data_IF_859833008668
#
_entry.id   IF_859833008668
#
_cell.length_a   1.000
_cell.length_b   1.000
_cell.length_c   1.000
_cell.angle_alpha   90.00
_cell.angle_beta   90.00
_cell.angle_gamma   90.00
#
_symmetry.space_group_name_H-M   'P 1'
#
loop_
_entity.id
_entity.type
_entity.pdbx_description
1 polymer ?
#
# COMPACT_ATOMS: atom_id res chain seq x y z
N UNK A 1 -4.88 -9.27 24.78
CA UNK A 1 -3.47 -9.64 23.66
C UNK A 1 -4.63 -8.73 22.44
N UNK A 2 -5.86 -9.34 22.36
CA UNK A 2 -6.82 -8.89 20.89
C UNK A 2 -6.43 -7.44 20.39
N UNK A 3 -6.50 -6.81 21.03
CA UNK A 3 -6.96 -5.53 20.99
C UNK A 3 -5.55 -4.48 19.87
N UNK A 4 -4.10 -4.92 20.31
CA UNK A 4 -3.15 -4.48 19.84
C UNK A 4 -3.21 -4.85 18.30
N UNK A 5 -3.22 -5.60 17.95
CA UNK A 5 -3.35 -6.49 16.84
C UNK A 5 -4.51 -6.29 15.37
N UNK A 6 -5.54 -6.10 16.58
CA UNK A 6 -6.81 -5.75 15.45
C UNK A 6 -6.92 -3.76 14.86
N UNK A 7 -5.94 -3.08 16.13
CA UNK A 7 -6.11 -1.85 16.00
C UNK A 7 -4.95 -1.34 14.93
N UNK A 8 -3.57 -2.34 14.97
CA UNK A 8 -2.64 -2.09 13.92
C UNK A 8 -3.41 -2.69 11.87
N UNK A 9 -3.91 -3.23 12.63
CA UNK A 9 -4.67 -3.67 11.06
C UNK A 9 -5.61 -2.84 10.18
N UNK A 10 -6.76 -2.23 10.80
CA UNK A 10 -7.43 -0.80 10.90
C UNK A 10 -6.56 0.05 10.61
N UNK A 11 -5.57 0.30 10.98
CA UNK A 11 -4.52 1.41 10.95
C UNK A 11 -3.56 1.11 9.30
N UNK A 12 -3.45 -0.01 9.44
CA UNK A 12 -2.54 -0.30 8.42
C UNK A 12 -3.41 -0.18 6.64
N UNK A 13 -4.73 -0.60 7.00
CA UNK A 13 -5.16 -0.52 6.17
C UNK A 13 -5.98 0.85 5.63
N UNK A 14 -6.05 1.65 6.56
CA UNK A 14 -6.59 3.07 6.05
C UNK A 14 -4.97 3.87 5.70
N UNK A 15 -4.19 3.74 6.36
CA UNK A 15 -3.01 3.95 5.53
C UNK A 15 -2.83 3.44 4.12
N UNK A 16 -3.04 2.50 3.62
CA UNK A 16 -2.86 1.79 2.25
C UNK A 16 -4.28 2.56 1.59
N UNK A 17 -4.92 2.78 1.65
CA UNK A 17 -6.32 3.22 0.98
C UNK A 17 -6.09 4.82 0.96
N UNK A 18 -5.43 5.56 2.05
CA UNK A 18 -5.37 7.30 1.95
C UNK A 18 -3.85 7.16 0.69
N UNK A 19 -3.43 6.10 1.00
CA UNK A 19 -1.88 6.19 -0.20
C UNK A 19 -2.72 5.67 -1.51
N UNK A 20 -3.04 4.93 -1.76
CA UNK A 20 -3.72 4.60 -3.03
C UNK A 20 -4.71 5.96 -3.44
N UNK A 21 -5.47 6.46 -2.73
CA UNK A 21 -5.90 8.02 -3.33
C UNK A 21 -5.29 8.76 -3.43
N UNK A 22 -4.30 9.14 -2.78
CA UNK A 22 -3.47 10.03 -3.38
C UNK A 22 -2.72 9.98 -4.43
N UNK A 23 -2.04 8.61 -4.41
CA UNK A 23 -1.61 8.09 -5.91
C UNK A 23 -2.86 8.13 -6.98
N UNK A 24 -3.41 8.15 -6.76
CA UNK A 24 -4.98 8.21 -8.27
C UNK A 24 -4.94 9.91 -8.31
N UNK A 25 -5.01 10.57 -7.39
CA UNK A 25 -5.08 12.43 -7.14
C UNK A 25 -3.62 12.40 -8.25
N UNK A 26 -2.18 11.67 -7.73
CA UNK A 26 -0.79 12.10 -8.40
C UNK A 26 -1.19 11.84 -10.11
N UNK A 27 -1.69 11.00 -10.18
CA UNK A 27 -1.59 10.29 -11.76
C UNK A 27 -2.41 10.87 -12.54
N UNK A 28 -3.19 11.53 -12.13
CA UNK A 28 -4.40 12.63 -12.56
C UNK A 28 -3.70 14.25 -13.12
N UNK A 29 -2.60 14.04 -12.77
CA UNK A 29 -1.65 16.02 -13.09
C UNK A 29 -1.63 15.64 -14.58
N UNK A 30 -2.12 16.78 -14.91
CA UNK A 30 -2.28 16.86 -16.50
C UNK A 30 -1.79 16.78 -16.96
N UNK A 31 -2.29 16.61 -18.74
CA UNK A 31 -1.18 16.55 -19.75
C UNK A 31 -0.65 17.69 -20.03
N UNK A 32 1.17 17.54 -19.54
CA UNK A 32 1.86 18.28 -19.62
C UNK A 32 2.52 18.89 -21.32
N UNK A 33 1.26 19.75 -22.42
CA UNK A 33 1.88 19.45 -24.13
C UNK A 33 2.67 20.37 -24.05
N UNK A 34 3.82 20.02 -24.85
CA UNK A 34 5.09 20.51 -25.81
C UNK A 34 4.70 20.78 -26.96
N UNK A 35 5.39 22.33 -27.37
CA UNK A 35 5.47 22.44 -28.45
C UNK A 35 6.23 22.38 -29.16
N UNK A 36 6.38 21.46 -30.37
CA UNK A 36 7.03 20.59 -31.17
C UNK A 36 7.60 21.32 -32.60
N UNK A 37 7.51 22.53 -32.98
CA UNK A 37 7.27 23.20 -34.08
C UNK A 37 8.95 24.26 -33.58
N UNK A 38 9.39 24.62 -32.47
CA UNK A 38 10.56 25.64 -32.10
C UNK A 38 11.62 24.59 -32.20
N UNK A 39 12.78 24.58 -32.89
CA UNK A 39 14.05 24.09 -32.79
C UNK A 39 15.35 24.89 -31.48
N UNK A 40 14.44 26.02 -31.26
CA UNK A 40 15.06 26.99 -29.75
C UNK A 40 15.47 25.75 -28.60
N UNK A 41 16.49 26.05 -28.45
CA UNK A 41 17.54 25.00 -27.40
C UNK A 41 16.51 24.78 -25.81
N UNK A 42 15.86 25.90 -25.27
CA UNK A 42 14.66 25.86 -24.24
C UNK A 42 13.65 24.86 -24.87
N UNK A 43 13.08 24.93 -25.77
CA UNK A 43 12.04 24.06 -25.77
C UNK A 43 11.88 22.83 -25.96
N UNK A 44 13.78 22.12 -26.40
CA UNK A 44 14.05 20.67 -26.27
C UNK A 44 14.06 20.39 -24.52
N UNK A 45 15.06 21.62 -23.65
CA UNK A 45 15.28 20.94 -22.83
C UNK A 45 13.65 21.26 -22.08
N UNK A 46 12.76 21.58 -21.98
CA UNK A 46 11.33 21.81 -21.61
C UNK A 46 10.90 20.24 -21.56
N UNK A 47 10.77 19.78 -23.15
CA UNK A 47 10.40 18.88 -23.26
C UNK A 47 11.24 17.22 -22.47
N UNK A 48 12.11 17.37 -22.67
CA UNK A 48 13.46 16.43 -21.80
C UNK A 48 12.81 16.44 -20.24
N UNK A 49 12.70 17.42 -19.68
CA UNK A 49 12.41 17.53 -18.42
C UNK A 49 11.12 17.32 -18.18
N UNK A 50 10.00 17.58 -18.86
CA UNK A 50 8.88 16.95 -18.83
C UNK A 50 8.75 15.31 -18.57
N UNK A 51 9.17 14.91 -19.88
CA UNK A 51 9.48 13.38 -19.85
C UNK A 51 10.25 13.18 -18.58
N UNK A 52 10.94 13.43 -18.15
CA UNK A 52 11.75 13.08 -17.34
C UNK A 52 10.93 13.35 -16.07
N UNK A 53 10.13 14.46 -15.53
CA UNK A 53 8.98 14.35 -14.35
C UNK A 53 7.93 13.13 -14.60
N UNK A 54 7.53 13.34 -15.86
CA UNK A 54 6.91 11.68 -15.95
C UNK A 54 7.13 10.88 -15.38
N UNK A 55 8.15 10.21 -15.99
CA UNK A 55 8.78 9.32 -15.58
C UNK A 55 9.06 8.55 -14.34
N UNK A 56 9.28 9.88 -13.61
CA UNK A 56 9.65 9.93 -12.04
C UNK A 56 8.09 9.62 -11.63
N UNK A 57 7.09 10.25 -11.81
CA UNK A 57 6.04 10.21 -11.20
C UNK A 57 5.20 8.61 -11.58
N UNK A 58 5.70 7.64 -12.63
CA UNK A 58 5.16 6.27 -12.77
C UNK A 58 6.17 5.43 -11.85
N UNK A 59 7.50 5.81 -11.51
CA UNK A 59 8.40 5.37 -10.87
C UNK A 59 8.02 5.30 -9.15
N UNK A 60 7.69 6.32 -8.37
CA UNK A 60 6.70 6.65 -7.22
C UNK A 60 5.49 5.95 -7.03
N UNK A 61 4.39 6.29 -8.54
CA UNK A 61 3.14 5.64 -8.15
C UNK A 61 3.35 3.52 -8.41
N UNK A 62 4.37 3.21 -8.91
CA UNK A 62 4.81 1.79 -8.69
C UNK A 62 5.25 1.48 -7.58
N UNK A 63 6.14 2.34 -6.75
CA UNK A 63 6.57 1.89 -5.74
C UNK A 63 6.03 1.92 -4.70
N UNK A 64 5.15 3.13 -4.37
CA UNK A 64 4.08 3.35 -3.50
C UNK A 64 2.69 2.41 -3.90
N UNK A 65 2.54 1.75 -4.81
CA UNK A 65 1.59 1.18 -4.97
C UNK A 65 2.24 0.04 -4.52
N UNK A 66 3.18 -0.57 -4.50
CA UNK A 66 3.83 -1.68 -4.43
C UNK A 66 4.02 -1.91 -2.80
N UNK A 67 4.05 -0.44 -1.78
CA UNK A 67 4.63 -0.90 -0.77
C UNK A 67 2.90 -1.01 -0.09
N UNK A 68 1.94 -0.24 -0.14
CA UNK A 68 0.46 -0.32 -0.41
C UNK A 68 0.00 -1.96 0.00
N UNK A 69 0.53 -2.50 -1.43
CA UNK A 69 0.35 -4.13 -1.56
C UNK A 69 0.75 -4.81 -0.58
N UNK A 70 1.88 -4.63 -0.03
CA UNK A 70 2.68 -5.62 0.91
C UNK A 70 2.29 -5.44 2.13
N UNK A 71 1.89 -4.03 2.53
CA UNK A 71 1.14 -3.52 3.93
C UNK A 71 0.20 -4.32 4.19
N UNK A 72 -1.03 -4.14 2.92
CA UNK A 72 -2.57 -4.79 3.14
C UNK A 72 -1.90 -6.58 3.37
N UNK A 73 -1.11 -7.19 2.71
CA UNK A 73 -0.65 -8.81 2.79
C UNK A 73 0.02 -8.88 4.40
N UNK A 74 0.83 -8.48 4.64
CA UNK A 74 1.03 -8.40 6.21
C UNK A 74 -0.26 -8.62 7.22
N UNK A 75 -0.73 -7.47 6.71
CA UNK A 75 -1.62 -7.13 7.73
C UNK A 75 -2.74 -8.54 7.77
N UNK A 76 -2.74 -8.90 6.42
CA UNK A 76 -3.82 -10.11 6.65
C UNK A 76 -3.39 -11.40 6.99
N UNK A 77 -1.57 -11.65 7.02
CA UNK A 77 -1.13 -12.43 7.33
C UNK A 77 -1.48 -12.53 8.98
N UNK A 78 -1.39 -11.29 9.15
CA UNK A 78 -1.49 -10.93 11.23
C UNK A 78 -2.63 -11.58 11.31
N UNK A 79 -3.68 -11.61 10.53
CA UNK A 79 -5.22 -11.41 11.06
C UNK A 79 -5.02 -13.40 10.81
N UNK A 80 -4.75 -14.18 9.90
CA UNK A 80 -4.62 -15.68 9.67
C UNK A 80 -3.98 -15.61 10.88
N UNK A 81 -2.77 -15.96 11.27
CA UNK A 81 -1.81 -16.22 12.71
C UNK A 81 -2.67 -15.83 14.20
N UNK A 82 -3.57 -14.70 14.19
CA UNK A 82 -4.28 -14.78 15.33
C UNK A 82 -5.32 -15.76 15.11
N UNK A 83 -5.76 -15.56 14.23
CA UNK A 83 -7.23 -16.53 14.35
C UNK A 83 -6.62 -17.88 14.41
N UNK A 84 -5.83 -18.07 14.00
CA UNK A 84 -5.42 -19.86 14.32
C UNK A 84 -4.97 -20.14 15.76
N UNK A 85 -4.38 -19.05 16.58
CA UNK A 85 -3.78 -19.01 17.96
C UNK A 85 -4.89 -19.13 18.45
N UNK A 86 -6.02 -18.24 18.59
CA UNK A 86 -7.12 -18.49 18.67
C UNK A 86 -7.90 -20.02 19.04
N UNK A 87 -8.23 -20.51 17.59
CA UNK A 87 -8.58 -21.78 17.37
C UNK A 87 -8.04 -22.25 18.05
N UNK A 88 -6.30 -22.54 18.06
CA UNK A 88 -5.61 -23.64 18.87
C UNK A 88 -5.99 -23.51 20.94
N UNK A 89 -6.14 -22.32 21.45
CA UNK A 89 -6.27 -22.18 22.33
C UNK A 89 -7.98 -22.73 22.67
N UNK A 90 -8.69 -22.35 21.95
CA UNK A 90 -10.19 -22.66 21.81
C UNK A 90 -10.50 -24.05 21.81
N UNK A 91 -9.63 -25.11 21.31
CA UNK A 91 -9.27 -26.66 21.66
C UNK A 91 -8.56 -27.15 22.43
N UNK A 92 -7.55 -25.81 22.82
CA UNK A 92 -6.93 -26.82 24.46
C UNK A 92 -7.87 -27.00 25.72
N UNK A 93 -8.79 -25.82 25.65
CA UNK A 93 -9.20 -25.29 26.83
C UNK A 93 -10.34 -26.70 27.45
N UNK A 94 -10.88 -27.15 26.33
CA UNK A 94 -11.92 -28.15 27.02
C UNK A 94 -10.83 -29.62 26.76
N UNK A 95 -10.21 -29.50 26.25
CA UNK A 95 -9.34 -30.90 26.33
C UNK A 95 -8.44 -31.39 27.63
N UNK A 96 -8.31 -30.67 28.27
CA UNK A 96 -7.28 -29.92 29.58
C UNK A 96 -8.52 -30.08 31.05
N UNK A 97 -9.58 -29.76 30.75
CA UNK A 97 -10.97 -30.24 31.70
C UNK A 97 -11.33 -31.23 31.70
N UNK A 98 -10.89 -32.29 30.63
CA UNK A 98 -11.97 -33.60 30.52
C UNK A 98 -10.41 -34.54 31.11
N UNK A 99 -9.60 -33.78 31.07
CA UNK A 99 -8.35 -35.00 31.92
C UNK A 99 -8.22 -34.46 33.03
N UNK A 100 -8.85 -34.08 33.97
CA UNK A 100 -8.89 -33.54 35.46
C UNK A 100 -10.16 -34.34 36.03
N UNK A 101 -11.20 -34.87 35.70
CA UNK A 101 -12.15 -35.54 36.16
C UNK A 101 -12.09 -37.10 35.94
#
# INVERSE_FOLDING_TARGET
MDNFIKSNMETAQSIATSIASSLDELSRGGVVTSDSQTTISGNTNAGEAIQAMSDAQSYVLQAIGQASKNLQSVASEFEAADKTARDAMTNLIPSLSGRRS
#
